data_IF_154237044000
#
_entry.id   IF_154237044000
#
_cell.length_a   1.000
_cell.length_b   1.000
_cell.length_c   1.000
_cell.angle_alpha   90.00
_cell.angle_beta   90.00
_cell.angle_gamma   90.00
#
_symmetry.space_group_name_H-M   'P 1'
#
loop_
_entity.id
_entity.type
_entity.pdbx_description
1 polymer ?
#
# COMPACT_ATOMS: atom_id res chain seq x y z
N UNK A 1 -16.57 0.92 -7.43
CA UNK A 1 -15.83 -0.01 -8.76
C UNK A 1 -16.01 0.59 -9.66
N UNK A 2 -14.81 0.72 -10.08
CA UNK A 2 -14.76 1.22 -11.60
C UNK A 2 -14.52 -0.06 -12.62
N UNK A 3 -15.32 -0.10 -13.84
CA UNK A 3 -15.59 -0.74 -14.78
C UNK A 3 -13.41 -1.34 -15.35
N UNK A 4 -13.52 -2.72 -15.58
CA UNK A 4 -12.80 -3.24 -16.17
C UNK A 4 -12.29 -3.16 -17.68
N UNK A 5 -13.09 -2.48 -18.33
CA UNK A 5 -12.44 -2.18 -19.84
C UNK A 5 -13.54 -0.77 -19.74
N UNK A 6 -12.27 0.35 -19.63
CA UNK A 6 -12.86 1.61 -20.11
C UNK A 6 -13.12 1.84 -21.73
N UNK A 7 -13.14 1.00 -22.78
CA UNK A 7 -13.07 1.26 -23.74
C UNK A 7 -14.38 0.10 -24.31
N UNK A 8 -14.48 -0.68 -23.56
CA UNK A 8 -14.95 -2.06 -23.92
C UNK A 8 -14.25 -3.18 -24.89
N UNK A 9 -13.02 -2.96 -25.51
CA UNK A 9 -12.26 -3.43 -26.51
C UNK A 9 -11.74 -5.05 -26.28
N UNK A 10 -12.50 -5.48 -25.17
CA UNK A 10 -11.92 -6.86 -25.11
C UNK A 10 -10.65 -7.06 -24.13
N UNK A 11 -9.88 -6.12 -24.21
CA UNK A 11 -8.36 -5.79 -23.78
C UNK A 11 -8.57 -5.63 -21.89
N UNK A 12 -7.22 -6.14 -21.34
CA UNK A 12 -7.36 -5.37 -19.77
C UNK A 12 -6.44 -4.02 -19.71
N UNK A 13 -6.72 -3.05 -19.33
CA UNK A 13 -6.33 -1.54 -19.61
C UNK A 13 -5.61 -1.65 -17.77
N UNK A 14 -6.16 -2.46 -17.07
CA UNK A 14 -5.38 -2.48 -15.70
C UNK A 14 -5.50 -4.20 -14.79
N UNK A 15 -4.06 -4.38 -14.89
CA UNK A 15 -3.63 -5.43 -13.73
C UNK A 15 -3.57 -5.12 -12.44
N UNK A 16 -4.75 -5.52 -12.07
CA UNK A 16 -5.40 -5.66 -10.74
C UNK A 16 -4.59 -7.07 -10.00
N UNK A 17 -3.34 -6.78 -9.30
CA UNK A 17 -2.80 -8.29 -8.64
C UNK A 17 -3.33 -8.34 -7.08
N UNK A 18 -3.74 -9.35 -6.64
CA UNK A 18 -4.24 -9.80 -5.50
C UNK A 18 -2.96 -10.09 -4.26
N UNK A 19 -2.04 -8.90 -4.33
CA UNK A 19 -0.95 -9.21 -3.26
C UNK A 19 -1.04 -7.99 -2.02
N UNK A 20 -0.83 -8.58 -1.10
CA UNK A 20 -1.12 -7.52 0.29
C UNK A 20 -0.21 -6.28 -0.08
N UNK A 21 -0.70 -5.32 -0.50
CA UNK A 21 0.13 -4.00 -0.77
C UNK A 21 -1.04 -2.76 0.34
N UNK A 22 -1.71 -3.30 0.90
CA UNK A 22 -2.48 -2.91 2.16
C UNK A 22 -2.44 -3.32 3.63
N UNK A 23 -3.06 -2.55 4.24
CA UNK A 23 -3.34 -3.50 5.97
C UNK A 23 -4.77 -2.81 6.23
N UNK A 24 -5.36 -3.27 7.10
CA UNK A 24 -7.36 -3.19 7.21
C UNK A 24 -7.32 -3.36 8.78
N UNK A 25 -7.76 -2.43 9.29
CA UNK A 25 -8.03 -2.66 10.65
C UNK A 25 -9.35 -2.78 10.98
N UNK A 26 -9.67 -3.73 11.79
CA UNK A 26 -11.38 -4.33 11.92
C UNK A 26 -11.51 -4.17 13.50
N UNK A 27 -12.90 -3.89 13.83
CA UNK A 27 -13.37 -3.88 15.11
C UNK A 27 -13.40 -5.02 15.78
N UNK A 28 -13.83 -4.96 16.68
CA UNK A 28 -14.30 -6.76 17.95
C UNK A 28 -15.30 -7.22 17.14
N UNK A 29 -16.18 -6.33 16.30
CA UNK A 29 -17.32 -7.48 15.77
C UNK A 29 -17.11 -7.81 14.17
N UNK A 30 -16.08 -7.00 13.78
CA UNK A 30 -15.56 -7.66 12.03
C UNK A 30 -15.81 -6.69 11.18
N UNK A 31 -16.37 -5.47 11.54
CA UNK A 31 -16.70 -4.26 10.44
C UNK A 31 -15.38 -3.61 10.63
N UNK A 32 -14.73 -3.32 9.24
CA UNK A 32 -13.51 -2.59 8.54
C UNK A 32 -13.62 -0.90 9.30
N UNK A 33 -12.70 -0.62 10.00
CA UNK A 33 -12.83 0.77 10.55
C UNK A 33 -11.88 1.68 10.21
N UNK A 34 -10.91 0.71 9.14
CA UNK A 34 -10.03 1.69 8.54
C UNK A 34 -8.99 0.24 7.61
N UNK A 35 -8.95 1.64 5.99
CA UNK A 35 -8.50 0.42 4.91
C UNK A 35 -7.13 1.13 4.74
N UNK A 36 -6.34 0.79 4.40
CA UNK A 36 -4.88 1.69 4.13
C UNK A 36 -5.02 2.00 2.46
N UNK A 37 -5.73 1.46 1.69
CA UNK A 37 -6.06 0.95 0.73
C UNK A 37 -4.35 1.10 -0.46
N UNK A 38 -4.53 2.40 -1.39
CA UNK A 38 -3.22 2.52 -1.89
C UNK A 38 -2.30 3.66 -1.21
N UNK A 39 -2.78 3.69 -0.31
CA UNK A 39 -1.90 4.66 0.29
C UNK A 39 -0.05 4.52 0.32
N UNK A 40 0.06 3.45 0.29
CA UNK A 40 1.59 2.65 0.45
C UNK A 40 2.16 3.04 -0.47
N UNK A 41 0.97 2.73 -2.03
CA UNK A 41 1.56 2.95 -3.19
C UNK A 41 2.35 4.56 -3.71
N UNK A 42 0.94 4.55 -2.75
CA UNK A 42 1.36 6.20 -3.11
C UNK A 42 2.38 7.10 -2.45
N UNK A 43 2.57 7.00 -1.43
CA UNK A 43 3.43 7.28 -0.50
C UNK A 43 4.95 7.05 -1.00
N UNK A 44 5.23 5.92 -1.73
CA UNK A 44 6.47 5.22 -2.21
C UNK A 44 6.26 5.33 -3.53
N UNK A 45 5.38 5.54 -4.03
CA UNK A 45 5.29 6.55 -5.58
C UNK A 45 6.25 8.33 -5.34
N UNK A 46 5.76 8.90 -4.68
CA UNK A 46 5.93 10.16 -4.23
C UNK A 46 7.13 9.80 -3.45
N UNK A 47 7.86 9.18 -2.70
CA UNK A 47 9.01 9.16 -2.76
C UNK A 47 10.45 8.63 -2.92
N UNK A 48 10.09 8.20 -3.83
CA UNK A 48 11.27 7.49 -5.04
C UNK A 48 10.96 7.92 -6.39
N UNK A 49 9.58 8.90 -6.74
CA UNK A 49 9.64 9.37 -7.93
C UNK A 49 10.08 8.43 -9.44
N UNK A 50 11.28 8.72 -10.26
CA UNK A 50 11.39 8.04 -11.36
C UNK A 50 12.02 6.06 -10.57
N UNK A 51 12.52 6.13 -9.37
CA UNK A 51 12.99 5.00 -8.79
C UNK A 51 11.66 4.09 -8.36
N UNK A 52 10.62 4.43 -8.21
CA UNK A 52 9.24 4.18 -8.01
C UNK A 52 9.23 2.65 -8.75
N UNK A 53 9.72 1.89 -7.84
CA UNK A 53 9.44 0.44 -8.29
C UNK A 53 10.46 -0.11 -9.15
N UNK A 54 11.76 0.06 -9.30
CA UNK A 54 12.88 -0.27 -10.45
C UNK A 54 13.30 -1.70 -9.70
N UNK A 55 13.83 -2.58 -10.73
CA UNK A 55 14.40 -3.22 -10.59
C UNK A 55 16.19 -3.37 -10.86
N UNK A 56 17.20 -4.03 -10.27
CA UNK A 56 18.66 -3.72 -9.99
C UNK A 56 19.20 -3.88 -11.32
N UNK A 57 18.56 -4.03 -12.64
CA UNK A 57 19.75 -3.75 -13.43
C UNK A 57 19.29 -2.67 -14.97
N UNK A 58 18.24 -2.12 -14.71
CA UNK A 58 17.54 -0.94 -15.68
C UNK A 58 16.95 -0.07 -14.58
N UNK A 59 17.45 1.58 -14.96
CA UNK A 59 16.44 2.48 -14.38
C UNK A 59 15.26 2.98 -14.99
N UNK A 60 13.97 2.24 -15.46
CA UNK A 60 12.98 2.90 -16.40
C UNK A 60 11.76 3.43 -15.90
N UNK A 61 11.87 3.03 -14.25
CA UNK A 61 10.30 3.18 -13.66
C UNK A 61 9.25 2.05 -14.31
N UNK A 62 8.65 1.55 -12.85
CA UNK A 62 7.30 0.94 -13.57
C UNK A 62 7.20 -0.70 -14.41
N UNK A 63 8.81 -1.29 -13.93
CA UNK A 63 9.37 -2.61 -15.04
C UNK A 63 8.80 -3.30 -13.92
N UNK A 64 7.81 -3.15 -12.73
CA UNK A 64 7.89 -4.55 -11.79
C UNK A 64 6.48 -4.37 -10.74
N UNK A 65 5.84 -3.08 -11.13
CA UNK A 65 4.41 -2.85 -10.27
C UNK A 65 3.39 -3.98 -10.50
N UNK A 66 3.91 -4.96 -11.79
CA UNK A 66 2.70 -5.97 -11.94
C UNK A 66 3.55 -7.18 -11.52
N UNK A 67 5.06 -7.38 -11.04
CA UNK A 67 5.57 -8.63 -10.48
C UNK A 67 5.84 -8.08 -8.70
N UNK A 68 5.90 -7.26 -8.04
CA UNK A 68 6.11 -7.00 -6.65
C UNK A 68 6.23 -5.45 -6.00
N UNK A 69 5.32 -5.25 -5.51
CA UNK A 69 5.20 -3.71 -5.50
C UNK A 69 5.62 -3.17 -3.58
N UNK A 70 5.33 -2.41 -3.14
CA UNK A 70 5.46 -2.26 -1.90
C UNK A 70 4.79 -2.86 -0.88
N UNK A 71 5.07 -3.79 -0.49
CA UNK A 71 4.33 -4.98 0.36
C UNK A 71 5.06 -4.99 2.21
N UNK A 72 3.69 -4.97 2.60
CA UNK A 72 3.77 -4.99 4.46
C UNK A 72 3.97 -6.20 4.94
N UNK A 73 5.28 -6.06 5.54
CA UNK A 73 5.68 -7.85 5.68
C UNK A 73 5.79 -7.52 7.60
N UNK A 74 5.77 -6.38 8.02
CA UNK A 74 6.11 -6.30 9.49
C UNK A 74 4.92 -5.02 9.75
N UNK A 75 4.06 -5.21 11.06
CA UNK A 75 3.60 -4.45 12.27
C UNK A 75 3.90 -4.28 13.64
N UNK A 76 4.11 -3.09 14.10
CA UNK A 76 4.05 -3.24 15.26
C UNK A 76 3.47 -1.74 16.13
N UNK A 77 2.83 -2.28 16.84
CA UNK A 77 2.20 -0.50 17.54
C UNK A 77 2.61 -0.15 19.21
N UNK A 78 2.66 0.84 18.93
CA UNK A 78 3.63 2.14 19.76
C UNK A 78 2.91 3.27 20.51
N UNK A 79 2.91 3.61 21.23
CA UNK A 79 2.25 4.94 22.21
C UNK A 79 2.98 5.97 22.48
N UNK A 80 2.85 6.59 21.78
CA UNK A 80 3.64 8.26 22.28
C UNK A 80 2.73 9.31 22.92
N UNK A 81 2.96 9.34 23.94
CA UNK A 81 1.44 10.47 24.87
C UNK A 81 0.29 9.62 24.60
N UNK A 82 -0.70 10.20 24.49
CA UNK A 82 -2.06 9.54 24.60
C UNK A 82 -1.84 9.25 22.73
N UNK A 83 -1.28 8.94 22.01
CA UNK A 83 -1.48 8.69 20.30
C UNK A 83 -0.80 7.33 20.14
N UNK A 84 -1.60 7.03 19.66
CA UNK A 84 -1.59 5.37 19.40
C UNK A 84 -1.05 5.70 17.98
N UNK A 85 0.14 4.81 17.18
CA UNK A 85 1.00 4.42 15.97
C UNK A 85 0.80 3.29 15.72
N UNK A 86 0.33 2.93 14.45
CA UNK A 86 0.75 1.13 13.84
C UNK A 86 2.36 1.99 12.89
N UNK A 87 3.47 1.26 13.33
CA UNK A 87 4.47 1.13 12.22
C UNK A 87 4.55 -0.22 11.58
N UNK A 88 4.72 0.54 9.99
CA UNK A 88 4.46 -0.74 8.99
C UNK A 88 5.54 -1.02 8.11
N UNK A 89 6.47 -1.90 8.34
CA UNK A 89 7.70 -2.48 7.90
C UNK A 89 7.18 -2.86 6.61
N UNK A 90 7.93 -2.28 5.53
CA UNK A 90 7.34 -2.66 4.10
C UNK A 90 8.89 -3.63 3.57
N UNK A 91 8.67 -4.52 2.59
CA UNK A 91 9.43 -5.74 2.35
C UNK A 91 10.48 -5.06 1.31
N UNK A 92 10.27 -4.22 0.35
CA UNK A 92 10.35 -3.81 -0.58
C UNK A 92 10.13 -2.24 -0.31
N UNK A 93 11.21 -1.16 -1.47
CA UNK A 93 11.55 0.33 -0.95
C UNK A 93 12.29 0.12 0.89
N UNK A 94 12.70 -0.59 1.47
CA UNK A 94 13.17 -0.50 2.52
C UNK A 94 12.64 1.08 3.39
N UNK A 95 11.33 0.97 3.90
CA UNK A 95 10.89 2.01 4.76
C UNK A 95 9.84 1.35 5.27
N UNK A 96 9.98 2.24 6.62
CA UNK A 96 8.93 2.07 7.89
C UNK A 96 8.00 3.15 7.35
N UNK A 97 6.90 2.72 7.45
CA UNK A 97 5.42 3.91 7.42
C UNK A 97 4.67 3.99 8.82
N UNK A 98 4.36 5.23 8.77
CA UNK A 98 3.78 5.35 10.46
C UNK A 98 2.70 5.66 10.61
N UNK A 99 1.24 5.38 11.05
CA UNK A 99 0.19 5.51 10.68
C UNK A 99 -0.17 6.27 12.39
N UNK A 100 -0.84 7.30 12.01
CA UNK A 100 -1.38 7.31 13.86
C UNK A 100 -3.00 6.92 13.46
N UNK A 101 -2.82 5.97 14.37
CA UNK A 101 -4.33 5.34 14.71
C UNK A 101 -5.59 5.42 15.74
N UNK A 102 -4.96 6.38 16.46
CA UNK A 102 -5.64 7.00 18.22
C UNK A 102 -6.81 7.34 17.50
N UNK A 103 -7.51 7.72 16.35
CA UNK A 103 -8.94 7.94 16.60
C UNK A 103 -9.61 7.53 14.66
N UNK A 104 -9.87 5.85 15.08
CA UNK A 104 -9.96 5.23 14.12
C UNK A 104 -11.85 4.95 14.15
N UNK A 105 -12.34 5.77 13.23
CA UNK A 105 -13.44 6.08 13.08
C UNK A 105 -14.36 6.17 11.90
N UNK A 106 -15.01 5.97 10.96
CA UNK A 106 -15.59 6.44 9.51
C UNK A 106 -16.10 7.38 9.95
#
# INVERSE_FOLDING_TARGET
>A
MPSYNSNNDGQYESLYVYGARSFTIWDSNGLVVFDSGDQIARVTASAHGNAFNNNEDENKGDTRSDDKGAEPEALTLGKVGDRLFAFVGLERMGAIMVFDITNLTM
#
